data_IF_969934516589
#
_entry.id   IF_969934516589
#
_cell.length_a   1.000
_cell.length_b   1.000
_cell.length_c   1.000
_cell.angle_alpha   90.00
_cell.angle_beta   90.00
_cell.angle_gamma   90.00
#
_symmetry.space_group_name_H-M   'P 1'
#
loop_
_entity.id
_entity.type
_entity.pdbx_description
1 polymer ?
#
# COMPACT_ATOMS: atom_id res chain seq x y z
N UNK A 1 -9.58 -1.05 12.80
CA UNK A 1 -9.10 -1.69 11.70
C UNK A 1 -9.01 -3.11 11.98
N UNK A 2 -9.50 -4.14 11.35
CA UNK A 2 -9.86 -5.48 11.16
C UNK A 2 -8.31 -5.36 10.39
N UNK A 3 -7.10 -6.41 10.23
CA UNK A 3 -5.71 -6.56 9.52
C UNK A 3 -6.72 -7.26 8.17
N UNK A 4 -6.08 -6.99 7.30
CA UNK A 4 -6.14 -8.19 6.09
C UNK A 4 -4.96 -9.64 6.91
N UNK A 5 -4.86 -10.03 7.51
CA UNK A 5 -4.15 -11.86 7.59
C UNK A 5 -3.82 -12.25 6.75
N UNK A 6 -4.85 -12.46 5.88
CA UNK A 6 -5.55 -13.45 4.53
C UNK A 6 -3.97 -13.46 4.03
N UNK A 7 -3.42 -14.21 3.87
CA UNK A 7 -2.20 -14.75 2.99
C UNK A 7 -1.15 -14.20 2.35
N UNK A 8 -0.50 -13.48 3.39
CA UNK A 8 0.94 -13.16 2.82
C UNK A 8 1.85 -14.20 2.69
N UNK A 9 1.80 -15.42 3.53
CA UNK A 9 3.02 -16.73 3.76
C UNK A 9 2.71 -17.54 4.09
N UNK A 10 1.29 -18.25 4.25
CA UNK A 10 0.85 -19.28 5.07
C UNK A 10 1.39 -20.01 6.50
N UNK A 11 1.48 -18.88 6.62
CA UNK A 11 2.43 -19.06 8.38
C UNK A 11 1.33 -17.92 9.27
N UNK A 12 1.77 -18.19 10.46
CA UNK A 12 1.20 -16.51 11.45
C UNK A 12 2.59 -15.95 11.35
N UNK A 13 2.10 -14.55 11.46
CA UNK A 13 2.69 -13.55 12.09
C UNK A 13 3.65 -13.11 13.40
N UNK A 14 4.35 -13.15 13.51
CA UNK A 14 4.72 -12.27 14.71
C UNK A 14 4.52 -10.64 15.25
N UNK A 15 4.73 -10.55 16.45
CA UNK A 15 3.35 -9.29 17.02
C UNK A 15 4.14 -8.34 16.33
N UNK A 16 5.50 -8.28 16.10
CA UNK A 16 6.14 -7.21 15.57
C UNK A 16 5.76 -7.00 13.54
N UNK A 17 5.42 -8.18 12.95
CA UNK A 17 5.02 -8.33 11.87
C UNK A 17 3.50 -7.59 11.86
N UNK A 18 2.78 -8.41 12.72
CA UNK A 18 1.07 -7.58 12.47
C UNK A 18 1.69 -6.18 12.58
N UNK A 19 2.44 -5.39 13.79
CA UNK A 19 2.27 -3.97 13.72
C UNK A 19 2.70 -3.12 12.63
N UNK A 20 3.92 -3.64 11.88
CA UNK A 20 4.51 -3.09 10.95
C UNK A 20 3.35 -3.27 9.42
N UNK A 21 2.46 -4.43 9.34
CA UNK A 21 1.60 -4.73 8.60
C UNK A 21 0.21 -3.98 8.41
N UNK A 22 -0.13 -3.16 10.05
CA UNK A 22 -0.68 -2.53 10.34
C UNK A 22 -0.38 -1.09 9.60
N UNK A 23 0.56 -0.79 9.81
CA UNK A 23 1.26 0.53 9.46
C UNK A 23 1.01 0.48 7.63
N UNK A 24 1.44 -0.86 7.21
CA UNK A 24 1.53 -0.67 5.28
C UNK A 24 -0.04 -0.75 5.18
N UNK A 25 -0.92 -1.13 5.75
CA UNK A 25 -2.54 -1.45 5.07
C UNK A 25 -2.98 -0.01 5.37
N UNK A 26 -2.22 0.63 5.79
CA UNK A 26 -3.31 2.22 6.25
C UNK A 26 -2.56 2.90 5.03
N UNK A 27 -1.93 2.84 4.47
CA UNK A 27 -1.62 3.54 3.20
C UNK A 27 -2.50 3.20 1.76
N UNK A 28 -3.48 4.25 1.75
CA UNK A 28 -4.35 4.12 0.83
C UNK A 28 -3.77 4.52 -0.64
N UNK A 29 -4.46 4.17 -1.64
CA UNK A 29 -3.80 4.88 -3.22
C UNK A 29 -4.39 6.16 -3.18
N UNK A 30 -4.73 7.02 -2.37
CA UNK A 30 -5.34 8.07 -2.45
C UNK A 30 -4.41 9.15 -1.61
N UNK A 31 -3.85 8.59 -0.45
CA UNK A 31 -2.43 9.58 0.95
C UNK A 31 -1.27 8.88 -0.37
N UNK A 32 -0.98 7.68 -0.80
CA UNK A 32 0.15 7.58 -1.96
C UNK A 32 0.04 8.54 -3.10
N UNK A 33 -0.86 8.58 -3.25
CA UNK A 33 -0.58 9.89 -4.49
C UNK A 33 -0.72 11.11 -4.28
N UNK A 34 -1.06 11.68 -2.92
CA UNK A 34 -1.05 12.52 -1.78
C UNK A 34 0.44 13.16 -1.35
N UNK A 35 1.11 11.65 -0.87
CA UNK A 35 2.58 11.74 -1.20
C UNK A 35 3.25 11.60 -2.25
N UNK A 36 3.10 11.29 -3.33
CA UNK A 36 3.72 11.60 -4.91
C UNK A 36 3.51 13.00 -5.16
N UNK A 37 2.99 13.87 -4.75
CA UNK A 37 2.54 14.69 -5.39
C UNK A 37 3.25 16.09 -4.43
N UNK A 38 3.17 15.80 -2.89
CA UNK A 38 3.64 16.47 -1.86
C UNK A 38 5.77 16.29 -1.71
N UNK A 39 5.71 15.50 -2.58
CA UNK A 39 7.40 15.05 -2.89
C UNK A 39 7.73 15.41 -3.76
N UNK A 40 6.84 16.02 -5.04
CA UNK A 40 7.40 16.41 -6.28
C UNK A 40 7.84 15.35 -7.29
N UNK A 41 7.56 14.11 -7.14
CA UNK A 41 7.62 13.42 -8.09
C UNK A 41 7.27 13.30 -9.40
N UNK A 42 7.60 12.42 -10.59
CA UNK A 42 7.31 12.42 -11.60
C UNK A 42 5.85 11.99 -11.89
N UNK A 43 4.92 13.12 -12.47
CA UNK A 43 3.83 12.32 -12.60
C UNK A 43 3.54 11.29 -14.44
N UNK A 44 4.89 10.92 -14.73
CA UNK A 44 5.01 10.11 -15.82
C UNK A 44 5.99 9.71 -15.83
N UNK A 45 5.79 8.40 -16.84
CA UNK A 45 6.32 7.11 -16.76
C UNK A 45 8.29 7.39 -17.48
N UNK A 46 8.85 7.27 -16.16
CA UNK A 46 10.45 7.49 -16.54
C UNK A 46 10.69 7.13 -17.77
N UNK A 47 10.31 6.10 -18.05
CA UNK A 47 10.79 4.66 -19.55
C UNK A 47 10.60 5.50 -20.51
N UNK A 48 9.30 5.99 -20.87
CA UNK A 48 8.56 6.19 -22.03
C UNK A 48 7.64 7.48 -22.40
N UNK A 49 7.82 8.48 -20.93
CA UNK A 49 7.29 9.27 -21.05
C UNK A 49 5.47 9.60 -21.17
N UNK A 50 4.72 8.47 -20.81
CA UNK A 50 4.01 8.60 -21.03
C UNK A 50 2.95 8.61 -19.85
N UNK A 51 1.90 8.91 -19.41
CA UNK A 51 1.13 9.44 -18.20
C UNK A 51 0.09 8.39 -17.54
N UNK A 52 0.08 7.37 -18.48
CA UNK A 52 -0.75 5.59 -17.84
C UNK A 52 0.31 5.46 -16.92
N UNK A 53 -0.22 5.97 -15.60
CA UNK A 53 0.41 5.28 -14.52
C UNK A 53 -0.51 4.48 -13.72
N UNK A 54 -0.75 3.58 -13.06
CA UNK A 54 -1.14 3.08 -12.25
C UNK A 54 -0.55 2.69 -10.70
N UNK A 55 -1.33 2.33 -9.65
CA UNK A 55 -0.79 2.40 -8.20
C UNK A 55 -1.03 1.19 -7.71
N UNK A 56 -0.89 -0.45 -7.65
CA UNK A 56 -0.81 -1.41 -7.86
C UNK A 56 -1.84 -1.16 -6.06
N UNK A 57 -3.27 -1.72 -6.06
CA UNK A 57 -3.40 -1.69 -4.28
C UNK A 57 -4.32 -2.91 -4.33
N UNK A 58 -4.83 -3.33 -2.92
CA UNK A 58 -5.78 -4.10 -2.80
C UNK A 58 -6.95 -4.02 -1.85
N UNK A 59 -7.74 -4.67 -2.32
CA UNK A 59 -9.78 -3.84 -1.71
C UNK A 59 -9.57 -5.21 -0.83
N UNK A 60 -10.23 -5.31 0.25
CA UNK A 60 -10.67 -6.01 1.01
C UNK A 60 -12.09 -5.65 1.30
N UNK A 61 -12.94 -7.00 0.59
CA UNK A 61 -14.36 -7.35 1.02
C UNK A 61 -14.90 -7.51 1.95
N UNK A 62 -15.39 -6.72 3.35
CA UNK A 62 -16.01 -7.46 4.62
C UNK A 62 -17.33 -7.81 4.46
N UNK A 63 -18.02 -7.83 3.39
CA UNK A 63 -19.27 -8.46 2.84
C UNK A 63 -18.90 -9.12 1.49
N UNK A 64 -19.03 -10.07 1.08
CA UNK A 64 -19.14 -10.73 0.12
C UNK A 64 -19.63 -9.36 -1.32
N UNK A 65 -19.04 -9.23 -2.48
CA UNK A 65 -19.07 -8.12 -3.33
C UNK A 65 -20.58 -8.39 -4.12
N UNK A 66 -20.66 -10.07 -4.22
CA UNK A 66 -21.51 -10.30 -5.06
C UNK A 66 -23.08 -10.23 -4.36
N UNK A 67 -23.21 -9.67 -2.91
CA UNK A 67 -24.34 -9.74 -1.76
C UNK A 67 -24.81 -8.73 -2.35
N UNK A 68 -26.44 -8.49 -2.19
CA UNK A 68 -27.05 -7.45 -2.03
C UNK A 68 -27.03 -6.39 -1.59
N UNK A 69 -26.73 -6.27 -0.15
CA UNK A 69 -26.25 -6.16 0.91
C UNK A 69 -25.03 -5.26 1.20
N UNK A 70 -23.73 -5.74 0.44
CA UNK A 70 -22.83 -5.07 0.00
C UNK A 70 -23.04 -3.52 -0.54
N UNK A 71 -22.47 -2.53 0.10
CA UNK A 71 -22.27 -1.23 -0.08
C UNK A 71 -20.60 -1.09 0.19
N UNK A 72 -20.15 0.21 -0.35
CA UNK A 72 -18.79 0.87 -0.56
C UNK A 72 -18.05 1.18 0.70
N UNK A 73 -19.03 1.12 1.75
CA UNK A 73 -18.35 1.40 2.72
C UNK A 73 -17.89 -0.12 3.60
N UNK A 74 -18.37 -1.36 2.65
CA UNK A 74 -17.80 -2.38 3.33
C UNK A 74 -16.40 -2.94 2.37
N UNK A 75 -15.93 -1.84 1.87
CA UNK A 75 -15.08 -1.92 1.36
C UNK A 75 -13.45 -1.22 1.56
N UNK A 76 -12.66 -1.73 2.09
CA UNK A 76 -11.45 -0.99 2.34
C UNK A 76 -10.24 -1.37 1.02
N UNK A 77 -9.46 -0.46 1.22
CA UNK A 77 -8.41 -0.56 0.04
C UNK A 77 -7.29 0.38 0.54
N UNK A 78 -6.04 -0.61 0.11
CA UNK A 78 -4.26 -0.12 0.57
C UNK A 78 -3.71 -0.08 -0.82
N UNK A 79 -2.82 0.54 -0.77
CA UNK A 79 -1.48 0.07 -1.60
C UNK A 79 -0.56 -0.93 -1.12
N UNK A 80 -0.71 -2.41 -2.46
CA UNK A 80 0.29 -3.32 -2.18
C UNK A 80 1.15 -3.31 -1.71
N UNK A 81 1.77 -3.59 -0.51
CA UNK A 81 3.38 -3.42 -0.56
C UNK A 81 4.00 -5.10 -0.94
N UNK A 82 5.36 -4.44 -1.77
CA UNK A 82 6.34 -5.13 -2.39
C UNK A 82 6.80 -5.72 -1.08
N UNK A 83 6.97 -6.58 -0.64
CA UNK A 83 7.84 -7.07 0.08
C UNK A 83 8.89 -8.53 -0.42
N UNK A 84 9.89 -8.59 0.07
CA UNK A 84 10.46 -10.10 -0.68
C UNK A 84 9.95 -11.52 0.18
N UNK A 85 9.88 -12.54 -0.38
CA UNK A 85 9.04 -13.63 -0.31
C UNK A 85 10.13 -14.33 0.53
N UNK A 86 9.43 -14.96 2.03
CA UNK A 86 10.37 -15.65 3.08
C UNK A 86 10.73 -14.60 3.84
N UNK A 87 10.75 -13.45 3.65
CA UNK A 87 11.07 -12.96 4.90
C UNK A 87 10.34 -12.11 5.83
N UNK A 88 10.90 -11.51 7.03
CA UNK A 88 10.04 -11.06 8.05
C UNK A 88 9.11 -9.83 7.68
N UNK A 89 7.85 -9.65 8.04
CA UNK A 89 7.41 -7.82 7.02
C UNK A 89 7.77 -6.66 7.97
N UNK A 90 8.16 -6.23 7.01
CA UNK A 90 8.75 -5.03 7.77
C UNK A 90 8.38 -3.53 6.84
N UNK A 91 8.73 -2.72 7.48
CA UNK A 91 7.72 -1.17 6.78
C UNK A 91 9.29 -1.25 6.28
N UNK A 92 10.30 -1.18 6.70
CA UNK A 92 11.57 -0.99 6.47
C UNK A 92 11.90 -1.39 4.89
N UNK A 93 11.39 -2.76 4.75
CA UNK A 93 12.17 -3.40 3.54
C UNK A 93 11.09 -3.17 2.29
N UNK A 94 10.15 -3.34 2.71
CA UNK A 94 8.74 -3.19 1.88
C UNK A 94 8.58 -1.75 0.99
N UNK A 95 8.04 -2.12 -0.65
CA UNK A 95 8.04 -0.85 -1.22
C UNK A 95 6.47 -0.82 -1.78
N UNK A 96 6.21 0.37 -2.07
CA UNK A 96 4.97 0.80 -2.62
C UNK A 96 5.85 1.23 -4.32
N UNK A 97 4.54 0.86 -5.00
CA UNK A 97 4.97 0.73 -6.79
C UNK A 97 3.83 1.54 -7.56
N UNK A 98 4.81 2.34 -8.38
CA UNK A 98 3.98 3.08 -9.56
C UNK A 98 4.24 2.40 -10.50
N UNK A 99 3.30 1.89 -11.68
CA UNK A 99 3.95 0.92 -12.81
C UNK A 99 2.64 1.40 -14.35
N UNK A 100 3.62 1.53 -15.39
CA UNK A 100 3.32 1.86 -16.17
C UNK A 100 2.26 1.22 -17.26
N UNK A 101 0.98 1.57 -17.56
CA UNK A 101 -0.15 0.64 -17.88
C UNK A 101 0.59 0.47 -19.82
N UNK A 102 1.42 1.06 -19.83
CA UNK A 102 1.74 1.11 -21.40
C UNK A 102 2.96 0.24 -21.99
N UNK A 103 4.23 0.89 -20.92
CA UNK A 103 5.43 0.21 -21.11
C UNK A 103 6.03 -1.59 -19.93
N UNK A 104 5.19 -1.12 -19.19
CA UNK A 104 5.33 -2.15 -17.91
C UNK A 104 6.63 -1.84 -17.14
N UNK A 105 7.20 -0.47 -17.12
CA UNK A 105 8.18 0.10 -16.06
C UNK A 105 7.83 0.34 -15.01
N UNK A 106 7.92 0.20 -13.66
CA UNK A 106 7.95 0.38 -12.54
C UNK A 106 8.91 0.78 -11.45
N UNK A 107 8.41 2.22 -10.72
CA UNK A 107 9.14 2.85 -9.96
C UNK A 107 8.92 2.45 -8.63
N UNK A 108 9.63 2.19 -8.06
CA UNK A 108 9.56 1.36 -6.49
C UNK A 108 9.67 2.76 -5.40
N UNK A 109 9.08 3.09 -4.52
CA UNK A 109 9.20 3.80 -3.41
C UNK A 109 8.83 3.02 -1.57
N UNK A 110 9.91 3.43 -1.05
CA UNK A 110 10.17 2.95 0.54
C UNK A 110 9.26 2.92 1.03
N UNK A 111 8.57 1.88 1.18
CA UNK A 111 7.37 2.15 2.19
C UNK A 111 7.58 2.73 3.48
N UNK A 112 8.81 2.72 4.52
CA UNK A 112 9.29 3.49 5.20
C UNK A 112 9.47 5.18 5.33
N UNK A 113 9.38 5.54 4.32
CA UNK A 113 9.69 7.37 4.05
C UNK A 113 7.91 7.60 3.80
N UNK A 114 6.75 6.47 3.35
CA UNK A 114 5.77 7.16 2.80
C UNK A 114 5.15 7.25 3.94
N UNK A 115 4.98 6.13 4.45
CA UNK A 115 4.29 5.80 6.12
C UNK A 115 4.90 7.00 7.42
N UNK A 116 6.09 7.47 7.45
CA UNK A 116 7.10 8.42 8.18
C UNK A 116 6.14 9.83 7.68
N UNK A 117 6.47 9.89 6.67
CA UNK A 117 5.12 11.18 6.02
C UNK A 117 4.13 11.37 6.04
N UNK A 118 3.32 9.80 6.14
CA UNK A 118 1.95 10.13 6.93
C UNK A 118 1.74 9.95 8.01
N UNK A 119 2.51 9.48 8.95
CA UNK A 119 2.58 9.22 10.31
C UNK A 119 2.89 11.28 10.79
N UNK A 120 3.79 11.94 10.10
CA UNK A 120 4.30 13.16 10.58
C UNK A 120 3.25 14.45 10.32
N UNK A 121 2.10 13.69 9.39
CA UNK A 121 0.82 14.54 8.88
C UNK A 121 -0.34 14.34 9.56
N UNK A 122 -0.13 13.56 10.69
CA UNK A 122 -1.28 12.97 11.40
C UNK A 122 -2.31 11.98 10.50
N UNK A 123 -1.93 11.59 9.33
CA UNK A 123 -2.81 10.79 8.46
C UNK A 123 -3.12 9.13 9.14
N UNK A 124 -1.90 9.21 9.90
CA UNK A 124 -1.68 7.56 9.89
C UNK A 124 -1.55 7.49 11.46
N UNK A 125 -2.28 6.35 12.02
CA UNK A 125 -1.99 6.25 13.78
C UNK A 125 -1.38 5.04 14.43
N UNK A 126 -1.67 4.39 13.56
CA UNK A 126 -0.60 2.61 14.52
C UNK A 126 0.80 2.76 14.24
N UNK A 127 0.91 1.83 15.35
CA UNK A 127 2.07 1.33 15.12
C UNK A 127 3.68 2.46 15.41
N UNK A 128 4.76 1.99 16.52
CA UNK A 128 6.22 2.58 16.29
C UNK A 128 6.62 1.99 14.78
N UNK A 129 7.27 3.19 14.35
CA UNK A 129 8.24 3.58 12.92
C UNK A 129 9.57 3.38 13.55
#
# INVERSE_FOLDING_TARGET
MELDDFSFMGRDLTEVERDHMKILQQITPELFSEFLTAKNTKQFCLSCGRLQLFVPHTTIHKVDPDSPEHTDADDWSYVTPNHKDNEAISVYDARYEVTCSHCGFTSLYSAYYVARWAKEKGLISAGNL
#
